data_IF_913726946656
#
_entry.id   IF_913726946656
#
_cell.length_a   1.000
_cell.length_b   1.000
_cell.length_c   1.000
_cell.angle_alpha   90.00
_cell.angle_beta   90.00
_cell.angle_gamma   90.00
#
_symmetry.space_group_name_H-M   'P 1'
#
loop_
_entity.id
_entity.type
_entity.pdbx_description
1 polymer ?
#
# COMPACT_ATOMS: atom_id res chain seq x y z
N UNK A 1 -2.71 -20.60 -0.42
CA UNK A 1 -3.05 -19.51 0.27
C UNK A 1 -3.95 -19.00 -0.41
N UNK A 2 -3.74 -18.20 -2.26
CA UNK A 2 -4.44 -17.77 -2.58
C UNK A 2 -5.82 -17.96 -2.43
N UNK A 3 -6.01 -19.40 -2.90
CA UNK A 3 -7.45 -19.60 -3.10
C UNK A 3 -8.54 -19.77 -1.80
N UNK A 4 -7.32 -19.84 -0.58
CA UNK A 4 -8.63 -19.55 0.75
C UNK A 4 -7.99 -18.20 0.75
N UNK A 5 -7.69 -17.01 0.65
CA UNK A 5 -7.55 -15.63 0.88
C UNK A 5 -8.51 -15.44 -0.19
N UNK A 6 -9.14 -15.83 -1.44
CA UNK A 6 -9.98 -15.41 -2.50
C UNK A 6 -11.78 -15.63 -2.20
N UNK A 7 -11.53 -17.12 -1.47
CA UNK A 7 -12.75 -17.73 -0.95
C UNK A 7 -13.15 -16.79 0.33
N UNK A 8 -12.65 -15.70 0.83
CA UNK A 8 -12.81 -15.49 2.59
C UNK A 8 -12.95 -13.75 1.33
N UNK A 9 -12.56 -13.34 0.91
CA UNK A 9 -12.75 -12.11 0.14
C UNK A 9 -13.36 -11.36 -1.02
N UNK A 10 -13.87 -12.86 -1.61
CA UNK A 10 -15.12 -12.51 -2.95
C UNK A 10 -16.07 -12.04 -2.75
N UNK A 11 -16.93 -12.31 -1.51
CA UNK A 11 -18.28 -11.66 -1.18
C UNK A 11 -18.26 -9.96 -0.62
N UNK A 12 -16.63 -9.68 0.07
CA UNK A 12 -16.54 -8.37 -0.10
C UNK A 12 -16.15 -7.52 -1.08
N UNK A 13 -15.92 -8.27 -2.10
CA UNK A 13 -15.71 -7.71 -3.62
C UNK A 13 -17.02 -6.98 -4.44
N UNK A 14 -18.03 -8.42 -3.96
CA UNK A 14 -19.15 -8.42 -4.50
C UNK A 14 -19.86 -6.91 -4.19
N UNK A 15 -19.96 -7.27 -2.57
CA UNK A 15 -20.43 -6.36 -2.20
C UNK A 15 -20.19 -4.41 -2.12
N UNK A 16 -18.38 -4.62 -2.21
CA UNK A 16 -18.41 -3.24 -3.51
C UNK A 16 -18.57 -3.01 -4.41
N UNK A 17 -18.55 -3.96 -5.48
CA UNK A 17 -19.21 -3.42 -6.56
C UNK A 17 -20.37 -3.44 -6.44
N UNK A 18 -21.41 -4.04 -6.19
CA UNK A 18 -22.92 -3.82 -6.06
C UNK A 18 -23.34 -2.01 -5.43
N UNK A 19 -22.37 -1.60 -4.32
CA UNK A 19 -22.07 -0.42 -3.92
C UNK A 19 -22.06 0.71 -4.42
N UNK A 20 -20.65 0.92 -5.97
CA UNK A 20 -20.43 1.45 -6.59
C UNK A 20 -21.21 1.61 -7.84
N UNK A 21 -22.43 0.85 -8.19
CA UNK A 21 -23.45 1.37 -8.80
C UNK A 21 -24.50 1.28 -8.19
N UNK A 22 -24.64 1.69 -7.23
CA UNK A 22 -26.18 2.36 -6.73
C UNK A 22 -26.58 3.61 -7.39
N UNK A 23 -27.62 4.41 -7.36
CA UNK A 23 -27.64 5.58 -7.54
C UNK A 23 -27.36 6.85 -6.47
N UNK A 24 -26.53 7.89 -6.94
CA UNK A 24 -26.62 8.68 -5.79
C UNK A 24 -24.84 8.32 -5.25
N UNK A 25 -24.42 7.15 -5.84
CA UNK A 25 -23.43 6.69 -5.04
C UNK A 25 -21.92 7.80 -5.84
N UNK A 26 -20.83 8.38 -5.20
CA UNK A 26 -19.61 8.76 -5.87
C UNK A 26 -18.63 8.72 -5.09
N UNK A 27 -17.35 8.26 -5.69
CA UNK A 27 -16.43 8.18 -4.93
C UNK A 27 -16.19 10.12 -4.71
N UNK A 28 -15.37 9.95 -3.55
CA UNK A 28 -14.77 10.94 -2.64
C UNK A 28 -13.45 11.31 -3.54
N UNK A 29 -13.23 12.76 -3.43
CA UNK A 29 -12.39 13.29 -3.46
C UNK A 29 -10.69 11.93 -3.27
N UNK A 30 -9.80 12.51 -4.03
CA UNK A 30 -8.32 11.34 -3.48
C UNK A 30 -7.51 12.29 -1.95
N UNK A 31 -7.48 11.29 -1.04
CA UNK A 31 -6.81 11.63 0.05
C UNK A 31 -5.71 10.72 0.11
N UNK A 32 -4.46 11.27 0.78
CA UNK A 32 -3.14 9.66 1.15
C UNK A 32 -2.85 10.45 2.54
N UNK A 33 -2.69 9.75 3.21
CA UNK A 33 -1.37 9.83 4.25
C UNK A 33 -0.48 9.48 4.30
N UNK A 34 0.25 9.09 3.00
CA UNK A 34 1.70 8.44 2.98
C UNK A 34 1.61 6.96 2.81
N UNK A 35 2.52 6.58 3.62
CA UNK A 35 2.68 4.93 3.79
C UNK A 35 1.64 5.12 5.39
N UNK A 36 0.47 4.44 5.09
CA UNK A 36 -0.70 4.23 6.00
C UNK A 36 -0.49 3.16 7.84
N UNK A 37 -1.60 3.65 8.61
CA UNK A 37 -0.88 2.86 9.73
C UNK A 37 -0.32 3.69 10.82
N UNK A 38 -0.03 5.26 10.34
CA UNK A 38 1.02 6.15 11.30
C UNK A 38 2.44 6.02 10.67
N UNK A 39 2.67 5.09 9.63
CA UNK A 39 4.06 4.96 9.13
C UNK A 39 4.95 6.23 8.96
N UNK A 40 4.28 7.23 8.21
CA UNK A 40 4.67 8.22 7.10
C UNK A 40 4.68 9.60 8.52
N UNK A 41 3.78 9.45 9.47
CA UNK A 41 3.98 10.14 10.86
C UNK A 41 5.18 9.91 11.71
N UNK A 42 5.32 8.78 11.81
CA UNK A 42 6.45 8.37 12.87
C UNK A 42 7.86 8.48 12.04
N UNK A 43 7.89 8.36 10.78
CA UNK A 43 9.36 8.29 10.03
C UNK A 43 9.43 9.98 9.93
N UNK A 44 8.39 11.06 10.03
CA UNK A 44 8.48 12.64 10.09
C UNK A 44 8.88 12.86 11.35
N UNK A 45 8.53 12.14 12.69
CA UNK A 45 9.02 12.30 14.11
C UNK A 45 9.80 11.96 14.07
N UNK A 46 10.71 10.62 14.16
CA UNK A 46 12.08 10.40 13.70
C UNK A 46 12.96 11.32 12.95
N UNK A 47 12.91 11.29 11.76
CA UNK A 47 13.69 12.27 10.61
C UNK A 47 13.82 13.56 11.87
N UNK A 48 12.34 14.69 12.37
CA UNK A 48 12.64 15.62 12.91
C UNK A 48 13.74 15.55 14.37
N UNK A 49 13.37 14.40 14.85
CA UNK A 49 13.83 14.24 16.41
C UNK A 49 15.75 13.70 16.49
N UNK A 50 15.71 12.99 14.81
CA UNK A 50 17.46 12.29 14.90
C UNK A 50 18.42 13.48 14.00
N UNK A 51 18.87 13.83 14.05
CA UNK A 51 19.25 14.78 12.74
C UNK A 51 20.46 13.62 11.77
N UNK A 52 20.79 13.02 12.64
CA UNK A 52 21.67 11.89 11.88
C UNK A 52 20.60 10.90 10.70
N UNK A 53 19.79 10.51 11.26
CA UNK A 53 18.59 9.73 10.45
C UNK A 53 17.91 10.77 9.65
N UNK A 54 17.58 11.75 9.48
CA UNK A 54 17.28 12.94 8.56
C UNK A 54 18.32 12.79 7.56
N UNK A 55 19.36 13.09 7.91
CA UNK A 55 20.28 13.05 6.96
C UNK A 55 20.55 11.96 6.04
N UNK A 56 20.33 10.99 6.61
CA UNK A 56 20.45 9.44 5.78
C UNK A 56 19.44 8.78 5.23
N UNK A 57 17.96 9.36 5.72
CA UNK A 57 16.54 8.54 5.23
C UNK A 57 16.02 10.03 4.97
N UNK A 58 16.20 11.18 5.29
CA UNK A 58 14.91 12.27 4.67
C UNK A 58 13.95 12.34 5.27
N UNK A 59 13.07 13.25 5.32
CA UNK A 59 12.18 13.70 5.65
C UNK A 59 10.95 12.62 6.03
N UNK A 60 10.82 11.81 5.01
CA UNK A 60 9.72 10.71 4.19
C UNK A 60 10.34 9.51 4.25
N UNK A 61 9.67 8.53 4.01
CA UNK A 61 10.40 6.96 3.61
C UNK A 61 10.83 7.18 2.18
N UNK A 62 11.59 6.61 1.95
CA UNK A 62 11.90 6.45 0.76
C UNK A 62 10.97 5.57 -0.67
N UNK A 63 10.26 5.10 0.06
CA UNK A 63 9.54 4.85 -0.85
C UNK A 63 7.74 5.25 -0.27
N UNK A 64 7.86 6.30 0.39
CA UNK A 64 6.55 7.05 0.37
C UNK A 64 5.64 7.24 -1.34
N UNK A 65 6.16 7.54 -1.96
CA UNK A 65 5.84 7.39 -3.37
C UNK A 65 4.93 5.89 -4.33
N UNK A 66 5.55 5.15 -3.36
CA UNK A 66 4.72 3.77 -3.64
C UNK A 66 3.84 3.35 -3.21
N UNK A 67 3.71 4.11 -1.47
CA UNK A 67 2.09 4.01 -1.32
C UNK A 67 1.51 5.04 -1.22
N UNK A 68 1.40 6.18 -1.95
CA UNK A 68 0.66 7.48 -2.72
C UNK A 68 0.22 6.48 -3.67
N UNK A 69 1.06 5.56 -4.62
CA UNK A 69 0.62 5.17 -5.88
C UNK A 69 -0.49 3.50 -5.37
N UNK A 70 0.27 2.67 -4.83
CA UNK A 70 -1.13 2.04 -3.78
C UNK A 70 -2.45 2.84 -3.67
N UNK A 71 -2.37 3.72 -2.75
CA UNK A 71 -3.31 4.49 -1.98
C UNK A 71 -4.40 4.86 -3.62
N UNK A 72 -3.72 5.57 -4.73
CA UNK A 72 -4.94 5.10 -5.77
C UNK A 72 -5.50 4.73 -5.98
N UNK A 73 -4.81 2.92 -6.33
CA UNK A 73 -5.52 2.38 -7.38
C UNK A 73 -6.45 1.69 -6.27
N UNK A 74 -5.96 1.65 -4.61
CA UNK A 74 -6.98 1.65 -3.44
C UNK A 74 -8.15 2.68 -3.83
N UNK A 75 -8.03 3.52 -3.86
CA UNK A 75 -9.05 4.53 -3.93
C UNK A 75 -10.24 4.77 -5.39
N UNK A 76 -9.72 4.44 -6.23
CA UNK A 76 -10.56 3.72 -7.41
C UNK A 76 -11.33 2.57 -7.24
N UNK A 77 -10.60 1.52 -6.43
CA UNK A 77 -11.18 0.18 -6.06
C UNK A 77 -11.81 -0.36 -7.70
N UNK A 78 -10.66 -0.54 -8.08
CA UNK A 78 -10.75 -1.08 -9.94
C UNK A 78 -12.05 -0.59 -10.61
N UNK A 79 -12.59 -1.06 -12.00
CA UNK A 79 -13.21 -0.51 -12.69
C UNK A 79 -15.12 -0.70 -12.44
N UNK A 80 -15.67 0.01 -12.43
CA UNK A 80 -16.75 0.16 -12.57
C UNK A 80 -17.58 -1.58 -12.80
N UNK A 81 -17.85 -2.09 -14.14
CA UNK A 81 -18.10 -2.74 -14.74
C UNK A 81 -17.50 -4.28 -14.54
N UNK A 82 -16.29 -4.24 -13.32
CA UNK A 82 -15.60 -5.25 -13.05
C UNK A 82 -16.61 -6.64 -12.51
N UNK A 83 -16.13 -8.10 -12.21
CA UNK A 83 -16.40 -9.08 -11.47
C UNK A 83 -15.81 -9.11 -10.11
N UNK A 84 -16.48 -9.85 -9.39
CA UNK A 84 -15.79 -9.51 -7.87
C UNK A 84 -14.06 -10.26 -8.11
N UNK A 85 -13.88 -11.52 -9.37
CA UNK A 85 -12.52 -11.87 -9.10
C UNK A 85 -12.04 -11.28 -10.16
N UNK A 86 -11.89 -9.90 -11.01
CA UNK A 86 -11.42 -8.90 -11.70
C UNK A 86 -11.30 -7.22 -10.48
N UNK A 87 -11.57 -8.00 -9.23
CA UNK A 87 -11.53 -6.78 -8.73
C UNK A 87 -10.62 -7.16 -7.68
N UNK A 88 -10.92 -8.93 -7.24
CA UNK A 88 -9.68 -9.06 -6.23
C UNK A 88 -8.28 -9.46 -6.69
N UNK A 89 -8.11 -9.75 -8.28
CA UNK A 89 -7.17 -9.46 -8.80
C UNK A 89 -6.37 -8.37 -9.05
N UNK A 90 -7.01 -7.18 -9.42
CA UNK A 90 -6.61 -5.71 -9.38
C UNK A 90 -6.07 -5.42 -8.10
N UNK A 91 -6.79 -5.70 -7.06
CA UNK A 91 -6.60 -5.26 -5.43
C UNK A 91 -4.72 -6.17 -5.22
N UNK A 92 -4.82 -7.79 -5.75
CA UNK A 92 -3.55 -8.12 -5.53
C UNK A 92 -2.26 -7.86 -6.16
N UNK A 93 -2.91 -7.58 -7.61
CA UNK A 93 -1.93 -6.52 -8.53
C UNK A 93 -1.29 -5.49 -8.21
N UNK A 94 -2.54 -4.18 -7.45
CA UNK A 94 -1.84 -3.31 -7.00
C UNK A 94 -0.66 -3.36 -5.45
N UNK A 95 -1.51 -4.50 -5.05
CA UNK A 95 -0.32 -5.40 -3.65
C UNK A 95 1.22 -5.31 -4.12
N UNK A 96 1.13 -6.01 -5.08
CA UNK A 96 2.24 -6.95 -5.77
C UNK A 96 3.36 -5.26 -6.45
N UNK A 97 2.64 -4.69 -7.07
CA UNK A 97 3.03 -3.33 -7.92
C UNK A 97 3.38 -2.02 -6.62
N UNK A 98 3.01 -2.43 -5.40
CA UNK A 98 3.61 -1.87 -4.35
C UNK A 98 4.86 -2.55 -3.95
N UNK A 99 4.70 -3.83 -3.50
CA UNK A 99 5.69 -4.69 -3.30
C UNK A 99 7.32 -4.50 -3.93
N UNK A 100 6.85 -4.62 -5.36
CA UNK A 100 8.01 -4.31 -6.51
C UNK A 100 8.34 -3.17 -6.39
N UNK A 101 7.36 -1.83 -6.27
CA UNK A 101 8.30 -0.85 -6.30
C UNK A 101 9.39 -0.58 -4.79
N UNK A 102 8.57 -1.20 -3.88
CA UNK A 102 9.75 -1.37 -2.79
C UNK A 102 10.99 -1.68 -2.48
N UNK A 103 10.94 -2.88 -3.41
CA UNK A 103 12.02 -3.78 -3.92
C UNK A 103 13.14 -2.64 -4.38
N UNK A 104 12.55 -2.53 -5.61
CA UNK A 104 13.44 -1.41 -6.40
C UNK A 104 13.88 0.04 -5.45
N UNK A 105 13.04 0.45 -4.69
CA UNK A 105 14.13 1.34 -3.78
C UNK A 105 15.51 0.78 -3.60
N UNK A 106 15.80 -0.14 -3.34
CA UNK A 106 17.07 -1.06 -2.85
C UNK A 106 18.35 -0.26 -3.74
N UNK A 107 18.19 -0.46 -4.96
CA UNK A 107 18.92 0.14 -6.26
C UNK A 107 19.37 1.49 -5.93
N UNK A 108 18.15 2.70 -5.87
CA UNK A 108 18.18 3.58 -5.97
C UNK A 108 19.24 4.14 -4.48
N UNK A 109 18.70 3.46 -2.93
CA UNK A 109 19.22 3.78 -1.93
C UNK A 109 20.59 2.97 -1.71
N UNK A 110 20.61 1.85 -2.60
CA UNK A 110 22.25 1.00 -2.21
C UNK A 110 23.41 2.25 -2.25
N UNK A 111 23.91 2.54 -3.12
CA UNK A 111 24.87 3.51 -2.66
C UNK A 111 25.41 4.05 -1.69
N UNK A 112 24.23 5.08 -0.82
CA UNK A 112 24.15 5.48 0.00
C UNK A 112 24.46 5.07 1.76
N UNK A 113 23.45 3.75 1.35
CA UNK A 113 23.26 2.82 3.00
C UNK A 113 24.69 1.96 2.82
N UNK A 114 25.17 1.23 1.66
CA UNK A 114 26.55 0.79 1.94
C UNK A 114 27.72 1.51 2.41
N UNK A 115 27.86 2.74 2.32
CA UNK A 115 28.22 3.66 2.73
C UNK A 115 28.35 3.86 4.18
N UNK A 116 27.22 4.41 4.22
CA UNK A 116 26.94 4.79 5.97
C UNK A 116 26.67 3.92 6.31
N UNK A 117 25.93 2.83 6.24
CA UNK A 117 26.21 1.66 7.62
C UNK A 117 27.16 0.50 7.26
N UNK A 118 27.97 0.74 6.62
CA UNK A 118 29.23 -0.19 6.11
C UNK A 118 28.69 -1.56 5.84
N UNK A 119 27.38 -1.73 5.08
CA UNK A 119 26.71 -3.17 4.57
C UNK A 119 27.26 -3.12 2.54
N UNK A 120 27.09 -4.81 2.72
CA UNK A 120 26.63 -4.79 1.20
C UNK A 120 25.72 -4.10 0.36
N UNK A 121 26.06 -4.34 -0.76
CA UNK A 121 24.47 -4.39 -1.77
C UNK A 121 23.51 -5.69 -1.55
N UNK A 122 24.28 -6.60 -1.62
CA UNK A 122 23.20 -7.72 -1.03
C UNK A 122 22.47 -7.95 0.60
N UNK A 123 23.20 -7.10 1.05
CA UNK A 123 22.19 -6.89 2.65
C UNK A 123 21.93 -5.76 2.18
N UNK A 124 21.67 -5.11 1.81
CA UNK A 124 20.65 -3.64 1.35
C UNK A 124 19.24 -4.36 0.61
N UNK A 125 19.80 -4.97 -0.58
CA UNK A 125 18.80 -5.92 -1.16
C UNK A 125 17.47 -6.71 -0.41
N UNK A 126 18.54 -7.59 0.82
CA UNK A 126 17.77 -8.11 1.59
C UNK A 126 16.95 -7.48 2.53
N UNK A 127 17.38 -6.64 3.07
CA UNK A 127 16.59 -5.34 3.75
C UNK A 127 14.84 -4.71 3.08
N UNK A 128 15.43 -4.19 2.28
CA UNK A 128 14.17 -3.81 1.43
C UNK A 128 13.03 -5.24 0.68
N UNK A 129 13.73 -5.88 0.57
CA UNK A 129 12.86 -7.42 0.06
C UNK A 129 12.10 -7.74 1.61
N UNK A 130 12.89 -8.12 3.03
CA UNK A 130 12.01 -8.43 3.77
C UNK A 130 11.06 -6.98 4.39
N UNK A 131 11.55 -5.61 4.04
CA UNK A 131 10.35 -4.35 4.17
C UNK A 131 9.18 -4.94 3.32
N UNK A 132 9.48 -5.08 1.83
CA UNK A 132 8.45 -5.04 0.62
C UNK A 132 7.63 -6.07 0.95
N UNK A 133 8.12 -7.73 1.29
CA UNK A 133 7.07 -8.48 1.71
C UNK A 133 6.00 -8.32 3.12
N UNK A 134 7.02 -7.47 4.24
CA UNK A 134 6.24 -7.48 5.09
C UNK A 134 4.97 -6.29 4.40
N UNK A 135 5.28 -5.47 3.94
CA UNK A 135 3.98 -4.39 3.26
C UNK A 135 2.94 -5.28 2.42
N UNK A 136 3.86 -5.87 1.77
CA UNK A 136 2.65 -6.76 0.96
C UNK A 136 1.55 -7.80 1.72
N UNK A 137 2.13 -8.77 2.76
CA UNK A 137 1.25 -8.97 3.77
C UNK A 137 0.00 -8.19 4.56
N UNK A 138 0.75 -7.14 5.15
CA UNK A 138 -0.21 -6.21 5.65
C UNK A 138 -1.18 -5.60 4.79
N UNK A 139 -0.58 -5.03 4.13
CA UNK A 139 -2.12 -4.51 2.83
C UNK A 139 -2.85 -5.69 2.01
N UNK A 140 -2.77 -6.87 2.20
CA UNK A 140 -3.34 -8.03 2.07
C UNK A 140 -4.10 -8.49 2.99
N UNK A 141 -4.05 -8.13 4.19
CA UNK A 141 -4.90 -8.51 5.25
C UNK A 141 -5.78 -7.43 5.42
N UNK A 142 -5.07 -5.74 5.28
CA UNK A 142 -5.84 -4.53 5.90
C UNK A 142 -6.22 -4.13 4.96
N UNK A 143 -6.24 -4.13 3.67
CA UNK A 143 -6.50 -3.86 2.62
C UNK A 143 -8.29 -4.12 2.07
N UNK A 144 -8.81 -5.27 2.77
CA UNK A 144 -10.19 -5.95 2.63
C UNK A 144 -11.28 -4.67 2.40
N UNK A 145 -11.92 -4.80 1.48
CA UNK A 145 -13.23 -3.57 0.66
C UNK A 145 -14.11 -4.18 1.92
N UNK A 146 -14.83 -3.05 2.20
CA UNK A 146 -16.00 -3.10 2.92
C UNK A 146 -15.82 -3.26 4.45
N UNK A 147 -14.66 -2.81 5.05
CA UNK A 147 -14.45 -2.49 6.03
C UNK A 147 -14.47 -1.06 6.82
N UNK A 148 -13.78 -1.00 8.14
CA UNK A 148 -14.23 0.64 7.98
C UNK A 148 -12.73 0.81 7.99
N UNK A 149 -11.71 0.71 7.48
CA UNK A 149 -10.35 1.01 7.69
C UNK A 149 -10.68 2.21 6.45
N UNK A 150 -9.67 3.10 6.64
CA UNK A 150 -8.87 4.66 5.23
C UNK A 150 -8.39 4.53 4.31
N UNK A 151 -7.89 2.97 4.64
CA UNK A 151 -7.01 2.44 3.77
C UNK A 151 -7.71 0.97 3.04
N UNK A 152 -8.56 1.09 2.96
CA UNK A 152 -9.37 -0.62 2.94
C UNK A 152 -9.27 -0.32 0.94
N UNK A 153 -9.31 -1.27 0.09
CA UNK A 153 -9.82 -1.14 -1.14
C UNK A 153 -11.46 -0.55 -1.65
N UNK A 154 -11.04 0.51 -2.28
CA UNK A 154 -12.69 1.06 -2.52
C UNK A 154 -12.81 1.89 -1.89
N UNK A 155 -11.13 2.46 -0.85
CA UNK A 155 -11.37 3.65 0.11
C UNK A 155 -12.32 4.76 -0.96
N UNK A 156 -13.00 5.92 -0.01
CA UNK A 156 -13.22 7.30 -0.87
C UNK A 156 -15.03 6.65 -1.10
N UNK A 157 -15.10 5.39 -1.80
CA UNK A 157 -16.48 4.59 -2.01
C UNK A 157 -17.22 4.84 -0.57
N UNK A 158 -18.51 4.97 -0.52
CA UNK A 158 -19.26 4.88 0.88
C UNK A 158 -19.30 3.18 1.24
N UNK A 159 -19.41 3.22 2.77
CA UNK A 159 -19.70 1.99 3.13
C UNK A 159 -20.92 0.88 2.72
N UNK A 160 -20.76 -0.38 2.54
CA UNK A 160 -21.15 -1.36 1.73
C UNK A 160 -22.43 -1.44 2.32
N UNK A 161 -23.53 -0.99 3.09
CA UNK A 161 -24.33 -1.39 3.85
C UNK A 161 -25.52 -1.74 3.13
#
# INVERSE_FOLDING_TARGET
>A
MDTVERHLEIERHQQLLARKIRPGTTLAEFTTDGCSGGLSVGWEYLADTIPHFQTIHGKQPAWESCCITHDRAYHSGGPLEATAEMSYEARKEADLDLRDCVIAMAARRGPDLMKEYRISDTEVKRIYNVIAELMYRSVRIGGIPCTNLSWRWGYGWPECN
#
